data_IF_796321663643
#
_entry.id   IF_796321663643
#
_cell.length_a   1.000
_cell.length_b   1.000
_cell.length_c   1.000
_cell.angle_alpha   90.00
_cell.angle_beta   90.00
_cell.angle_gamma   90.00
#
_symmetry.space_group_name_H-M   'P 1'
#
loop_
_entity.id
_entity.type
_entity.pdbx_description
1 polymer ?
#
# COMPACT_ATOMS: atom_id res chain seq x y z
N UNK A 1 12.63 -18.66 -16.85
CA UNK A 1 11.80 -18.32 -15.83
C UNK A 1 10.74 -19.30 -15.69
N UNK A 2 10.21 -19.59 -14.53
CA UNK A 2 9.55 -20.47 -14.33
C UNK A 2 8.20 -19.90 -13.98
N UNK A 3 6.93 -19.61 -14.88
CA UNK A 3 5.59 -18.87 -14.70
C UNK A 3 5.01 -18.82 -12.86
N UNK A 4 4.89 -17.90 -12.61
CA UNK A 4 4.43 -17.91 -11.04
C UNK A 4 3.13 -18.03 -11.08
N UNK A 5 2.28 -18.98 -12.25
CA UNK A 5 0.87 -19.25 -11.44
C UNK A 5 1.25 -20.17 -10.58
N UNK A 6 0.83 -19.10 -9.49
CA UNK A 6 0.63 -19.11 -8.09
C UNK A 6 -0.77 -20.02 -7.57
N UNK A 7 -1.44 -19.33 -8.39
CA UNK A 7 -2.92 -20.04 -8.33
C UNK A 7 -3.55 -20.66 -9.64
N UNK A 8 -4.11 -22.21 -9.02
CA UNK A 8 -4.54 -23.16 -9.68
C UNK A 8 -5.85 -22.21 -10.71
N UNK A 9 -5.60 -22.38 -12.01
CA UNK A 9 -7.42 -21.47 -12.95
C UNK A 9 -8.55 -21.99 -12.69
N UNK A 10 -8.64 -23.08 -11.79
CA UNK A 10 -9.97 -23.10 -11.20
C UNK A 10 -10.49 -22.33 -9.96
N UNK A 11 -9.03 -21.69 -9.28
CA UNK A 11 -9.69 -20.75 -7.93
C UNK A 11 -10.11 -19.38 -8.45
N UNK A 12 -9.63 -18.78 -9.15
CA UNK A 12 -10.06 -17.34 -10.04
C UNK A 12 -11.59 -17.27 -10.52
N UNK A 13 -11.23 -18.73 -11.31
CA UNK A 13 -12.89 -18.80 -12.16
C UNK A 13 -13.92 -19.33 -11.66
N UNK A 14 -13.34 -19.69 -9.95
CA UNK A 14 -14.68 -19.96 -9.17
C UNK A 14 -14.91 -18.56 -8.28
N UNK A 15 -14.17 -17.48 -8.39
CA UNK A 15 -14.84 -16.22 -7.41
C UNK A 15 -15.44 -15.27 -7.54
N UNK A 16 -16.98 -14.75 -7.50
CA UNK A 16 -18.00 -13.61 -8.06
C UNK A 16 -16.76 -12.59 -8.14
N UNK A 17 -16.96 -11.55 -8.60
CA UNK A 17 -16.42 -9.96 -8.75
C UNK A 17 -15.87 -9.28 -7.36
N UNK A 18 -16.89 -9.45 -6.40
CA UNK A 18 -16.79 -8.88 -5.23
C UNK A 18 -15.41 -9.27 -4.41
N UNK A 19 -15.60 -10.76 -4.81
CA UNK A 19 -14.60 -11.56 -4.19
C UNK A 19 -13.15 -11.33 -4.90
N UNK A 20 -12.84 -11.15 -6.18
CA UNK A 20 -11.98 -10.69 -6.80
C UNK A 20 -11.42 -9.34 -6.26
N UNK A 21 -12.43 -8.49 -6.20
CA UNK A 21 -11.50 -7.52 -5.94
C UNK A 21 -11.49 -6.72 -4.46
N UNK A 22 -11.97 -8.29 -3.56
CA UNK A 22 -11.78 -8.28 -2.15
C UNK A 22 -9.92 -8.87 -1.90
N UNK A 23 -9.70 -10.34 -2.77
CA UNK A 23 -8.57 -10.51 -2.94
C UNK A 23 -7.48 -9.59 -3.38
N UNK A 24 -7.82 -8.71 -4.53
CA UNK A 24 -7.32 -8.03 -5.00
C UNK A 24 -6.50 -6.06 -3.63
N UNK A 25 -7.22 -6.54 -3.15
CA UNK A 25 -7.30 -5.62 -1.79
C UNK A 25 -6.61 -6.25 -0.36
N UNK A 26 -6.81 -7.23 -0.48
CA UNK A 26 -5.71 -8.03 0.45
C UNK A 26 -5.03 -8.08 0.02
N UNK A 27 -3.97 -8.79 -1.05
CA UNK A 27 -2.92 -8.84 -1.90
C UNK A 27 -1.99 -7.34 -1.46
N UNK A 28 -3.28 -5.94 -1.77
CA UNK A 28 -2.02 -4.47 -2.01
C UNK A 28 -2.23 -4.34 -0.08
N UNK A 29 -3.10 -4.88 0.75
CA UNK A 29 -2.46 -4.21 2.11
C UNK A 29 -1.28 -5.35 2.11
N UNK A 30 -1.27 -6.82 1.90
CA UNK A 30 -0.22 -7.63 1.92
C UNK A 30 1.25 -6.79 1.42
N UNK A 31 1.16 -6.24 0.34
CA UNK A 31 2.43 -5.88 -0.13
C UNK A 31 2.76 -4.57 0.62
N UNK A 32 1.70 -3.53 1.02
CA UNK A 32 2.18 -2.68 1.55
C UNK A 32 2.50 -3.13 2.92
N UNK A 33 1.94 -3.97 3.53
CA UNK A 33 2.60 -4.38 5.28
C UNK A 33 4.33 -4.85 5.10
N UNK A 34 4.22 -5.22 3.47
CA UNK A 34 6.33 -5.89 3.47
C UNK A 34 7.02 -4.58 3.01
N UNK A 35 6.41 -3.24 3.18
CA UNK A 35 7.10 -2.04 2.33
C UNK A 35 7.18 -2.01 0.90
N UNK A 36 7.00 -3.35 -0.04
CA UNK A 36 7.13 -3.41 -0.91
C UNK A 36 6.48 -1.99 -2.09
N UNK A 37 5.05 -1.48 -1.90
CA UNK A 37 4.18 -0.36 -2.23
C UNK A 37 3.84 0.42 -1.23
N UNK A 38 3.67 2.17 -1.60
CA UNK A 38 3.16 2.89 -0.58
C UNK A 38 1.92 3.35 -0.22
N UNK A 39 1.27 2.91 -1.71
CA UNK A 39 -0.11 3.55 -1.74
C UNK A 39 -0.99 2.27 -2.17
N UNK A 40 -2.27 2.34 -2.13
CA UNK A 40 -3.15 1.36 -2.34
C UNK A 40 -3.47 1.20 -4.08
N UNK A 41 -2.75 2.23 -4.84
CA UNK A 41 -3.16 1.77 -6.36
C UNK A 41 -2.19 0.60 -7.10
N UNK A 42 -2.20 1.11 -8.14
CA UNK A 42 -1.75 0.04 -9.74
C UNK A 42 -0.47 0.11 -8.70
N UNK A 43 -0.06 -1.11 -8.71
CA UNK A 43 1.71 -1.19 -7.74
C UNK A 43 2.88 -0.94 -8.79
N UNK A 44 2.30 -0.68 -10.05
CA UNK A 44 3.46 -1.24 -10.99
C UNK A 44 4.72 0.03 -10.75
N UNK A 45 4.17 1.34 -10.04
CA UNK A 45 5.17 2.32 -9.62
C UNK A 45 5.58 2.15 -8.51
N UNK A 46 5.26 1.87 -7.34
CA UNK A 46 5.62 1.91 -5.89
C UNK A 46 6.71 1.11 -6.21
N UNK A 47 6.09 -1.05 -6.88
CA UNK A 47 7.00 -1.77 -6.68
C UNK A 47 8.42 -1.26 -7.44
N UNK A 48 7.68 -0.61 -8.77
CA UNK A 48 9.39 0.44 -8.95
C UNK A 48 10.50 0.79 -8.48
N UNK A 49 9.79 1.73 -7.47
CA UNK A 49 10.56 2.78 -6.83
C UNK A 49 10.85 1.46 -5.87
N UNK A 50 10.60 0.98 -5.01
CA UNK A 50 11.31 -0.39 -4.03
C UNK A 50 12.23 -1.40 -4.52
N UNK A 51 12.49 -1.81 -5.68
CA UNK A 51 12.58 -2.80 -6.62
C UNK A 51 14.01 -1.92 -6.70
N UNK A 52 13.76 -0.63 -7.16
CA UNK A 52 15.25 0.24 -7.79
C UNK A 52 15.97 0.72 -6.79
N UNK A 53 15.43 0.95 -5.24
CA UNK A 53 16.27 1.25 -4.35
C UNK A 53 16.57 0.93 -3.46
N UNK A 54 16.01 -0.83 -3.26
CA UNK A 54 16.63 -1.85 -2.81
C UNK A 54 17.99 -2.13 -3.68
N UNK A 55 17.53 -2.75 -4.91
CA UNK A 55 18.73 -3.18 -6.18
C UNK A 55 20.39 -2.27 -5.72
N UNK A 56 19.98 -0.49 -5.77
CA UNK A 56 20.94 0.07 -6.25
C UNK A 56 21.27 0.92 -4.54
N UNK A 57 20.31 0.89 -3.72
CA UNK A 57 20.76 1.20 -2.64
C UNK A 57 20.43 3.14 -2.00
N UNK A 58 19.15 3.40 -3.45
CA UNK A 58 18.92 4.48 -3.47
C UNK A 58 18.06 4.82 -2.36
N UNK A 59 17.70 5.78 -1.81
CA UNK A 59 17.02 6.51 -0.72
C UNK A 59 15.82 7.12 -1.14
N UNK A 60 14.40 6.87 -0.85
CA UNK A 60 13.32 7.18 -1.23
C UNK A 60 13.03 8.19 -0.52
N UNK A 61 12.12 9.04 -1.43
CA UNK A 61 11.99 11.02 -1.24
C UNK A 61 10.54 10.32 -0.83
N UNK A 62 9.79 11.19 -0.20
CA UNK A 62 8.38 11.46 0.64
C UNK A 62 7.53 11.39 -0.78
N UNK A 63 6.25 10.68 -0.58
CA UNK A 63 5.05 10.65 -1.96
C UNK A 63 4.78 12.71 -2.27
N UNK A 64 4.92 13.63 -1.55
CA UNK A 64 4.85 14.89 -1.94
C UNK A 64 6.26 15.50 -2.44
N UNK A 65 7.01 14.93 -2.88
CA UNK A 65 8.53 15.78 -2.98
C UNK A 65 8.13 15.87 -4.57
N UNK A 66 8.53 17.28 -5.01
CA UNK A 66 7.70 17.45 -6.62
C UNK A 66 9.70 17.30 -7.21
N UNK A 67 9.06 16.41 -8.79
CA UNK A 67 10.06 15.89 -9.90
C UNK A 67 11.08 15.10 -9.31
N UNK A 68 11.19 14.24 -8.24
CA UNK A 68 11.87 13.27 -7.93
C UNK A 68 11.16 11.96 -6.68
N UNK A 69 11.82 11.26 -6.79
CA UNK A 69 11.17 9.49 -6.51
C UNK A 69 12.41 9.35 -5.12
N UNK A 70 13.63 9.33 -5.42
CA UNK A 70 14.55 8.79 -4.85
C UNK A 70 15.92 9.84 -5.14
N UNK A 71 16.85 9.56 -3.65
CA UNK A 71 18.45 10.21 -3.99
C UNK A 71 19.47 8.77 -4.29
N UNK A 72 19.97 8.90 -4.92
CA UNK A 72 21.28 8.01 -4.60
C UNK A 72 22.49 8.20 -4.02
N UNK A 73 23.40 7.24 -3.65
CA UNK A 73 24.66 7.31 -3.33
C UNK A 73 25.03 8.69 -2.98
N UNK A 74 25.84 9.13 -4.79
CA UNK A 74 26.15 10.24 -4.81
C UNK A 74 25.44 11.88 -4.65
N UNK A 75 24.20 11.81 -3.60
CA UNK A 75 23.21 12.69 -3.65
C UNK A 75 22.20 13.15 -4.66
N UNK A 76 22.68 12.30 -6.13
CA UNK A 76 21.63 13.04 -7.38
C UNK A 76 20.21 12.49 -7.32
N UNK A 77 19.46 13.54 -7.81
CA UNK A 77 17.77 13.38 -7.83
C UNK A 77 17.60 11.76 -8.79
N UNK A 78 17.02 11.36 -8.89
CA UNK A 78 16.68 10.50 -9.68
C UNK A 78 15.01 9.82 -9.72
N UNK A 79 14.20 10.19 -10.53
CA UNK A 79 12.82 9.66 -11.21
C UNK A 79 12.68 8.33 -11.67
N UNK A 80 11.98 7.69 -11.21
CA UNK A 80 11.59 6.50 -11.38
C UNK A 80 10.79 6.29 -12.21
N UNK A 81 10.23 5.70 -13.43
CA UNK A 81 8.98 5.62 -14.00
C UNK A 81 9.27 3.92 -14.70
N UNK A 82 8.21 3.43 -14.49
CA UNK A 82 7.87 1.61 -15.07
C UNK A 82 6.59 1.66 -16.06
N UNK A 83 6.59 0.46 -16.27
CA UNK A 83 5.60 0.04 -17.41
C UNK A 83 5.84 -1.35 -17.26
N UNK A 84 4.53 -2.03 -17.03
CA UNK A 84 3.77 -3.41 -17.53
C UNK A 84 3.52 -3.76 -18.51
N UNK A 85 4.01 -4.48 -19.15
CA UNK A 85 3.42 -4.81 -20.69
C UNK A 85 3.05 -5.91 -20.56
N UNK A 86 1.48 -6.43 -21.60
CA UNK A 86 1.00 -7.37 -21.75
C UNK A 86 1.05 -7.75 -23.48
N UNK A 87 0.29 -8.44 -23.55
CA UNK A 87 0.29 -9.41 -25.04
C UNK A 87 -0.58 -8.74 -25.35
N UNK A 88 -1.87 -8.17 -25.25
CA UNK A 88 -3.03 -6.92 -25.28
C UNK A 88 -2.49 -5.20 -25.29
N UNK A 89 -1.84 -5.51 -24.57
CA UNK A 89 -1.05 -3.60 -24.54
C UNK A 89 0.67 -3.92 -24.72
N UNK A 90 1.57 -4.18 -25.71
CA UNK A 90 3.09 -4.23 -26.09
C UNK A 90 3.72 -3.16 -25.83
N UNK A 91 3.08 -1.86 -25.17
CA UNK A 91 3.48 -0.26 -25.40
C UNK A 91 4.40 -0.09 -24.40
N UNK A 92 5.58 -0.02 -24.85
CA UNK A 92 6.52 0.70 -23.30
C UNK A 92 6.86 1.79 -23.67
N UNK A 93 5.43 2.85 -23.73
CA UNK A 93 5.76 4.30 -23.34
C UNK A 93 5.14 4.17 -21.55
N UNK A 94 6.32 5.19 -21.54
CA UNK A 94 6.29 5.78 -19.86
C UNK A 94 4.96 6.46 -19.67
N UNK A 95 4.64 6.89 -18.36
CA UNK A 95 3.73 7.89 -17.90
C UNK A 95 4.41 9.11 -18.37
N UNK A 96 4.11 10.53 -18.11
CA UNK A 96 4.03 11.63 -19.03
C UNK A 96 4.84 12.28 -18.06
N UNK A 97 6.42 12.60 -18.12
CA UNK A 97 7.21 13.59 -17.82
C UNK A 97 6.81 14.89 -17.74
N UNK A 98 6.32 15.55 -16.20
CA UNK A 98 5.82 16.77 -15.97
C UNK A 98 6.86 17.58 -15.69
N UNK A 99 6.27 19.05 -16.10
CA UNK A 99 7.64 20.11 -15.16
C UNK A 99 9.10 19.74 -16.07
N UNK A 100 9.44 19.14 -17.27
CA UNK A 100 10.87 18.66 -17.45
C UNK A 100 11.41 20.05 -17.69
N UNK A 101 11.03 21.30 -17.74
CA UNK A 101 11.99 22.62 -17.73
C UNK A 101 12.50 22.33 -16.36
N UNK A 102 11.90 22.49 -15.78
CA UNK A 102 12.69 22.26 -14.11
C UNK A 102 14.06 21.73 -13.55
N UNK A 103 14.18 20.66 -14.16
CA UNK A 103 14.91 20.22 -14.12
C UNK A 103 15.00 19.30 -12.67
N UNK A 104 13.93 18.88 -12.16
CA UNK A 104 13.70 18.35 -10.68
C UNK A 104 14.81 16.95 -10.34
N UNK A 105 15.25 16.53 -11.19
CA UNK A 105 15.98 15.66 -11.76
C UNK A 105 16.91 15.17 -12.32
N UNK A 106 18.01 14.64 -11.99
CA UNK A 106 19.26 14.60 -12.72
C UNK A 106 19.30 13.21 -13.95
N UNK A 107 18.49 11.79 -13.26
CA UNK A 107 18.23 10.91 -13.99
C UNK A 107 17.45 10.34 -14.24
N UNK A 108 16.38 9.51 -15.11
CA UNK A 108 15.19 8.76 -15.23
C UNK A 108 15.55 7.28 -15.29
N UNK A 109 15.69 6.64 -14.36
CA UNK A 109 15.86 5.18 -14.67
C UNK A 109 13.81 4.55 -14.87
N UNK A 110 14.06 4.02 -15.74
CA UNK A 110 13.01 3.22 -16.49
C UNK A 110 12.89 1.79 -16.27
N UNK A 111 11.96 1.19 -15.79
CA UNK A 111 11.60 -0.37 -16.02
C UNK A 111 10.69 -1.16 -16.82
N UNK A 112 10.93 -1.90 -17.33
CA UNK A 112 9.86 -2.49 -17.80
C UNK A 112 9.63 -4.01 -17.30
N UNK A 113 8.81 -4.54 -17.18
CA UNK A 113 7.74 -5.28 -16.58
C UNK A 113 7.00 -6.12 -17.52
N UNK A 114 7.47 -7.57 -17.40
CA UNK A 114 6.00 -8.54 -18.22
C UNK A 114 4.75 -8.42 -17.30
N UNK A 115 4.43 -9.28 -17.80
CA UNK A 115 2.19 -9.24 -17.15
C UNK A 115 2.26 -9.66 -15.64
N UNK A 116 3.37 -10.82 -15.67
CA UNK A 116 3.80 -11.19 -14.09
C UNK A 116 5.01 -10.40 -13.06
N UNK A 117 5.09 -9.47 -13.29
CA UNK A 117 5.74 -8.36 -12.81
C UNK A 117 7.37 -8.74 -12.88
N UNK A 118 7.98 -9.54 -13.64
CA UNK A 118 9.31 -9.85 -14.13
C UNK A 118 10.06 -8.64 -14.63
N UNK A 119 10.91 -8.87 -14.53
CA UNK A 119 12.14 -7.30 -15.36
C UNK A 119 12.32 -8.02 -16.82
N UNK A 120 11.83 -7.26 -17.39
CA UNK A 120 12.28 -7.45 -19.06
C UNK A 120 12.98 -6.58 -19.28
N UNK A 121 13.42 -4.96 -18.90
CA UNK A 121 14.50 -4.14 -18.90
C UNK A 121 14.66 -3.44 -17.95
N UNK A 122 15.31 -2.51 -17.88
CA UNK A 122 15.74 -1.46 -17.11
C UNK A 122 16.79 -0.38 -17.51
N UNK A 123 16.72 0.55 -17.67
CA UNK A 123 17.67 1.74 -18.10
C UNK A 123 17.77 2.90 -17.44
N UNK A 124 18.89 3.63 -17.23
CA UNK A 124 19.36 4.61 -16.41
C UNK A 124 19.86 5.90 -17.51
N UNK A 125 19.02 6.66 -17.83
CA UNK A 125 19.02 7.54 -19.18
C UNK A 125 19.09 8.84 -18.53
N UNK A 126 20.02 9.80 -18.77
CA UNK A 126 20.35 11.29 -18.52
C UNK A 126 19.59 12.28 -18.83
N UNK A 127 19.43 13.21 -17.43
CA UNK A 127 18.31 14.10 -18.03
C UNK A 127 18.18 14.67 -19.41
N UNK A 128 19.26 14.94 -19.89
CA UNK A 128 19.45 15.36 -21.28
C UNK A 128 18.88 14.54 -22.36
N UNK A 129 19.48 13.15 -22.21
CA UNK A 129 18.60 12.72 -23.44
C UNK A 129 17.17 12.75 -23.54
N UNK A 130 16.71 12.47 -22.48
CA UNK A 130 15.07 12.78 -22.88
C UNK A 130 14.87 13.56 -23.71
N UNK A 131 15.26 14.82 -23.94
CA UNK A 131 14.80 15.86 -24.44
C UNK A 131 14.67 15.39 -26.38
N UNK A 132 15.75 14.30 -26.46
CA UNK A 132 16.37 13.85 -27.71
C UNK A 132 14.99 13.19 -28.72
N UNK A 133 14.44 12.40 -27.77
CA UNK A 133 13.34 11.13 -27.90
C UNK A 133 11.84 10.98 -27.28
N UNK A 134 12.12 12.25 -26.56
CA UNK A 134 10.59 12.30 -26.08
C UNK A 134 9.47 13.09 -27.14
N UNK A 135 8.41 12.67 -26.95
CA UNK A 135 7.05 13.27 -27.85
C UNK A 135 6.93 14.75 -26.78
N UNK A 136 7.25 15.84 -27.22
CA UNK A 136 6.18 17.17 -26.70
C UNK A 136 4.64 16.76 -26.62
N UNK A 137 3.70 16.55 -25.72
CA UNK A 137 2.42 16.63 -25.53
C UNK A 137 1.96 18.24 -24.87
N UNK A 138 1.48 19.17 -25.81
CA UNK A 138 0.88 20.28 -25.54
C UNK A 138 -0.25 20.36 -24.34
N UNK A 139 -1.37 19.16 -24.69
CA UNK A 139 -2.34 19.13 -24.04
C UNK A 139 -1.98 18.71 -22.59
N UNK A 140 -1.21 18.06 -22.30
CA UNK A 140 -0.59 17.74 -20.91
C UNK A 140 0.22 18.47 -20.06
N UNK A 141 0.86 18.99 -21.44
CA UNK A 141 2.35 19.89 -21.22
C UNK A 141 3.49 19.22 -20.04
N UNK A 142 3.82 18.14 -21.39
CA UNK A 142 4.39 16.77 -20.85
C UNK A 142 5.54 16.34 -21.85
N UNK A 143 6.09 15.60 -21.15
CA UNK A 143 7.41 15.05 -22.44
C UNK A 143 6.83 13.32 -21.94
N UNK A 144 6.60 12.79 -22.98
CA UNK A 144 6.29 11.46 -23.33
C UNK A 144 7.58 10.45 -24.29
N UNK A 145 7.84 9.55 -23.22
CA UNK A 145 8.90 8.34 -23.78
C UNK A 145 8.06 7.38 -23.77
N UNK A 146 8.86 6.80 -25.12
CA UNK A 146 8.59 5.31 -25.48
C UNK A 146 9.64 4.77 -25.79
N UNK A 147 10.52 4.00 -24.83
CA UNK A 147 11.60 2.86 -24.53
C UNK A 147 11.59 1.64 -25.76
N UNK A 148 11.99 2.06 -27.13
CA UNK A 148 11.87 1.77 -28.51
C UNK A 148 12.38 2.10 -29.36
N UNK A 149 13.24 1.88 -30.35
CA UNK A 149 13.95 2.17 -31.23
C UNK A 149 15.68 3.38 -30.96
N UNK A 150 15.23 4.43 -31.81
CA UNK A 150 16.67 4.92 -31.52
C UNK A 150 17.32 5.24 -30.08
N UNK A 151 16.32 5.69 -28.89
CA UNK A 151 16.73 5.42 -27.20
C UNK A 151 17.35 4.59 -27.05
N UNK A 152 16.67 3.69 -27.50
CA UNK A 152 17.81 2.53 -26.49
C UNK A 152 19.09 2.14 -27.33
N UNK A 153 19.62 2.56 -28.19
CA UNK A 153 21.08 3.03 -29.21
C UNK A 153 21.63 4.29 -28.58
N UNK A 154 21.31 4.96 -28.31
CA UNK A 154 21.97 5.98 -27.43
C UNK A 154 23.03 5.84 -26.34
N UNK A 155 24.10 5.75 -26.59
CA UNK A 155 25.84 5.46 -25.73
C UNK A 155 25.29 6.20 -24.26
N UNK A 156 24.43 6.48 -24.06
CA UNK A 156 24.30 7.35 -22.76
C UNK A 156 23.38 6.61 -22.04
N UNK A 157 22.28 5.70 -22.75
CA UNK A 157 21.49 5.27 -21.75
C UNK A 157 22.15 4.08 -21.34
N UNK A 158 22.36 3.75 -20.08
CA UNK A 158 22.81 2.41 -19.77
C UNK A 158 21.80 1.39 -19.62
N UNK A 159 21.73 0.25 -19.37
CA UNK A 159 21.01 -0.96 -19.47
C UNK A 159 21.15 -1.39 -17.94
N UNK A 160 20.77 -1.62 -16.77
CA UNK A 160 20.68 -1.77 -15.52
C UNK A 160 19.95 -2.83 -15.26
N UNK A 161 19.30 -3.72 -15.95
CA UNK A 161 18.85 -5.13 -15.90
C UNK A 161 19.33 -5.83 -15.12
N UNK A 162 20.49 -6.30 -15.49
CA UNK A 162 20.76 -7.14 -14.32
C UNK A 162 21.20 -7.13 -13.26
N UNK A 163 21.16 -5.47 -12.81
CA UNK A 163 20.91 -4.98 -11.17
C UNK A 163 19.55 -5.06 -10.82
N UNK A 164 18.76 -5.21 -11.14
CA UNK A 164 17.22 -5.26 -11.19
C UNK A 164 17.44 -7.34 -10.87
N UNK A 165 17.82 -7.79 -11.88
CA UNK A 165 17.29 -9.22 -11.77
C UNK A 165 18.09 -10.18 -10.62
N UNK A 166 19.15 -9.59 -10.50
CA UNK A 166 20.37 -10.18 -9.55
C UNK A 166 19.46 -9.63 -7.43
N UNK A 167 18.60 -8.86 -7.62
CA UNK A 167 17.75 -8.48 -6.45
C UNK A 167 16.81 -9.44 -6.45
N UNK A 168 16.11 -9.55 -7.53
CA UNK A 168 14.62 -10.41 -7.34
C UNK A 168 14.72 -11.78 -7.18
N UNK A 169 16.11 -12.50 -7.48
CA UNK A 169 16.19 -13.87 -6.99
C UNK A 169 17.24 -14.23 -5.89
N UNK A 170 17.58 -13.02 -5.19
CA UNK A 170 18.04 -13.19 -3.40
C UNK A 170 16.58 -13.34 -2.63
N UNK A 171 15.31 -12.65 -3.11
CA UNK A 171 14.44 -12.69 -2.48
C UNK A 171 13.53 -14.00 -2.77
N UNK A 172 13.94 -15.40 -3.95
CA UNK A 172 13.34 -16.50 -4.40
C UNK A 172 14.21 -17.26 -3.54
N UNK A 173 15.52 -17.27 -2.87
CA UNK A 173 16.39 -18.12 -2.85
C UNK A 173 16.42 -18.94 -1.23
N UNK A 174 15.56 -18.40 -0.49
CA UNK A 174 15.09 -18.71 1.04
C UNK A 174 13.99 -19.67 0.72
N UNK A 175 13.70 -20.90 1.13
CA UNK A 175 12.40 -21.89 0.82
C UNK A 175 12.88 -22.47 -0.39
N UNK A 176 13.92 -23.57 0.21
CA UNK A 176 13.19 -25.06 -0.30
C UNK A 176 11.97 -25.71 -0.22
N UNK A 177 11.24 -25.66 -0.16
CA UNK A 177 9.48 -26.20 1.06
C UNK A 177 9.75 -27.51 0.58
N UNK A 178 10.50 -28.35 1.81
CA UNK A 178 9.43 -30.12 1.63
C UNK A 178 8.41 -29.55 2.05
N UNK A 179 7.34 -30.71 2.02
CA UNK A 179 5.94 -30.04 2.22
C UNK A 179 5.25 -30.36 4.05
N UNK A 180 5.78 -30.32 5.00
CA UNK A 180 5.55 -30.54 6.07
C UNK A 180 5.37 -29.06 7.22
N UNK A 181 5.42 -28.34 6.76
CA UNK A 181 5.63 -26.84 7.41
C UNK A 181 3.98 -26.32 7.16
N UNK A 182 3.02 -26.74 6.73
CA UNK A 182 2.17 -25.96 6.59
C UNK A 182 1.11 -25.88 7.91
N UNK A 183 0.85 -26.88 8.75
CA UNK A 183 0.29 -26.75 9.74
C UNK A 183 0.95 -25.93 10.93
N UNK A 184 1.91 -25.87 10.99
CA UNK A 184 2.89 -25.14 11.99
C UNK A 184 2.41 -23.71 11.81
N UNK A 185 3.19 -23.19 10.04
CA UNK A 185 3.31 -21.97 10.39
C UNK A 185 1.65 -21.24 10.01
N UNK A 186 0.45 -21.91 9.98
CA UNK A 186 -0.72 -21.45 10.08
C UNK A 186 -0.93 -21.20 11.68
N UNK A 187 -0.43 -21.77 12.88
CA UNK A 187 -0.19 -21.42 14.02
C UNK A 187 0.00 -20.08 13.82
N UNK A 188 1.68 -20.26 13.90
CA UNK A 188 2.10 -18.96 14.00
C UNK A 188 2.11 -17.99 13.31
N UNK A 189 1.41 -18.11 12.24
CA UNK A 189 0.92 -16.33 11.05
C UNK A 189 -0.41 -15.87 11.90
N UNK A 190 -1.06 -16.61 12.39
CA UNK A 190 -2.72 -16.56 13.27
C UNK A 190 -2.10 -15.84 14.39
N UNK A 191 -1.38 -16.81 15.15
CA UNK A 191 -0.69 -15.83 16.39
C UNK A 191 -0.33 -14.17 16.21
N UNK A 192 0.88 -14.07 15.30
CA UNK A 192 1.24 -12.87 14.76
C UNK A 192 -0.07 -11.90 13.86
N UNK A 193 -0.69 -12.14 13.40
CA UNK A 193 -1.88 -11.78 12.92
C UNK A 193 -2.47 -11.25 13.95
N UNK A 194 -3.04 -12.07 15.32
CA UNK A 194 -3.47 -12.00 16.51
C UNK A 194 -2.89 -10.57 17.02
N UNK A 195 -1.81 -10.37 17.63
CA UNK A 195 -0.80 -9.79 17.97
C UNK A 195 -0.36 -8.30 17.53
N UNK A 196 -0.82 -8.75 15.69
CA UNK A 196 -0.52 -7.40 15.19
C UNK A 196 -1.68 -6.52 14.98
N UNK A 197 -3.30 -7.14 15.18
CA UNK A 197 -4.29 -7.02 15.29
C UNK A 197 -4.60 -6.25 16.54
N UNK A 198 -4.17 -7.08 17.81
CA UNK A 198 -4.26 -6.42 19.45
C UNK A 198 -3.63 -5.15 19.29
N UNK A 199 -2.32 -4.65 18.58
CA UNK A 199 -1.71 -3.60 18.76
C UNK A 199 -2.44 -2.50 18.18
N UNK A 200 -2.54 -3.29 16.52
CA UNK A 200 -3.50 -1.82 15.91
C UNK A 200 -4.86 -1.50 16.77
N UNK A 201 -5.80 -2.25 16.92
CA UNK A 201 -6.79 -2.06 17.63
C UNK A 201 -7.06 -1.47 19.16
N UNK A 202 -5.92 -1.13 19.96
CA UNK A 202 -5.32 -0.75 20.81
C UNK A 202 -5.03 0.75 20.48
N UNK A 203 -4.49 0.63 19.76
CA UNK A 203 -3.78 2.51 18.70
C UNK A 203 -5.66 3.11 18.59
N UNK A 204 -6.25 2.37 17.51
CA UNK A 204 -7.35 2.64 17.59
C UNK A 204 -8.63 3.14 18.48
N UNK A 205 -8.65 2.41 19.65
CA UNK A 205 -9.35 2.52 20.87
C UNK A 205 -8.40 3.61 21.98
N UNK A 206 -6.71 4.05 21.37
CA UNK A 206 -6.52 5.41 21.93
C UNK A 206 -7.02 6.68 21.22
N UNK A 207 -7.11 6.42 19.78
CA UNK A 207 -7.40 7.51 18.84
C UNK A 207 -9.11 8.08 19.32
N UNK A 208 -9.38 6.86 19.40
CA UNK A 208 -11.12 6.94 19.67
C UNK A 208 -11.47 7.45 21.47
N UNK A 209 -10.93 6.99 22.42
CA UNK A 209 -11.05 7.31 23.68
C UNK A 209 -11.69 6.02 23.87
N UNK A 210 -11.29 4.97 24.75
CA UNK A 210 -12.14 3.77 25.22
C UNK A 210 -13.20 4.15 26.11
N UNK A 211 -13.37 4.91 26.48
CA UNK A 211 -14.56 5.40 27.38
C UNK A 211 -15.67 6.00 26.16
N UNK A 212 -15.20 6.95 25.60
CA UNK A 212 -16.34 7.31 24.01
C UNK A 212 -16.69 6.03 23.36
N UNK A 213 -16.00 5.14 23.25
CA UNK A 213 -16.10 3.94 22.31
C UNK A 213 -17.21 3.17 22.63
N UNK A 214 -16.78 3.24 24.20
CA UNK A 214 -18.70 2.09 25.21
C UNK A 214 -19.60 2.88 25.08
N UNK A 215 -19.73 3.94 25.50
CA UNK A 215 -20.52 5.06 25.78
C UNK A 215 -21.79 5.17 24.94
N UNK A 216 -21.29 5.64 23.59
CA UNK A 216 -21.44 5.80 22.49
C UNK A 216 -21.85 4.14 21.32
N UNK A 217 -21.21 3.16 21.80
CA UNK A 217 -20.97 1.86 21.08
C UNK A 217 -22.60 1.75 19.83
N UNK A 218 -23.57 1.78 20.85
CA UNK A 218 -24.85 1.33 20.21
C UNK A 218 -25.39 2.61 19.06
N UNK A 219 -24.70 3.81 19.23
CA UNK A 219 -24.72 5.12 18.35
C UNK A 219 -24.02 4.61 17.10
N UNK A 220 -22.72 4.74 17.62
CA UNK A 220 -21.76 4.03 16.64
C UNK A 220 -22.11 2.72 15.48
N UNK A 221 -22.60 1.49 16.07
CA UNK A 221 -23.20 0.61 15.37
C UNK A 221 -24.79 0.72 14.84
N UNK A 222 -25.21 1.86 14.83
CA UNK A 222 -26.69 1.86 14.29
C UNK A 222 -26.57 2.91 12.74
N UNK A 223 -26.34 2.31 11.82
CA UNK A 223 -26.69 2.48 10.45
C UNK A 223 -27.78 3.60 9.86
N UNK A 224 -28.33 3.84 10.81
CA UNK A 224 -29.42 4.20 10.63
C UNK A 224 -29.62 6.09 11.10
N UNK A 225 -28.68 6.27 11.90
CA UNK A 225 -28.61 7.29 12.51
C UNK A 225 -27.21 8.28 11.82
N UNK A 226 -27.70 9.73 11.40
CA UNK A 226 -26.40 10.40 10.72
C UNK A 226 -25.41 10.50 11.51
N UNK A 227 -24.39 10.34 10.88
CA UNK A 227 -23.23 10.61 11.32
C UNK A 227 -23.26 12.25 11.46
N UNK A 228 -24.01 13.02 11.26
CA UNK A 228 -23.73 14.79 11.94
C UNK A 228 -24.55 14.76 13.46
N UNK A 229 -25.58 14.22 13.38
CA UNK A 229 -26.49 13.46 14.49
C UNK A 229 -25.49 13.44 16.04
N UNK A 230 -25.08 12.28 15.05
CA UNK A 230 -23.84 11.54 16.58
C UNK A 230 -23.00 12.36 16.55
N UNK A 231 -22.08 12.99 16.17
CA UNK A 231 -21.06 14.26 16.08
C UNK A 231 -21.64 15.65 16.94
N UNK A 232 -22.78 16.14 16.65
CA UNK A 232 -23.16 16.95 17.35
C UNK A 232 -24.00 16.27 19.25
N UNK A 233 -24.13 15.29 18.88
CA UNK A 233 -24.49 14.60 20.56
C UNK A 233 -23.27 14.83 21.11
N UNK A 234 -21.72 14.21 20.43
CA UNK A 234 -20.96 13.71 20.97
C UNK A 234 -20.08 15.56 21.38
N UNK A 235 -20.56 16.27 20.30
CA UNK A 235 -19.81 17.80 20.71
C UNK A 235 -20.62 18.39 22.23
N UNK A 236 -21.95 18.57 21.76
CA UNK A 236 -22.57 19.10 22.95
C UNK A 236 -22.69 18.15 24.74
N UNK A 237 -22.29 16.65 24.85
CA UNK A 237 -21.96 16.01 25.86
C UNK A 237 -20.60 16.43 26.38
N UNK A 238 -19.98 15.79 25.76
CA UNK A 238 -18.33 15.92 25.72
C UNK A 238 -17.27 16.91 25.80
N UNK A 239 -17.98 18.30 25.32
CA UNK A 239 -16.37 19.10 24.59
C UNK A 239 -15.93 18.83 23.70
N UNK A 240 -15.96 17.64 22.83
CA UNK A 240 -15.18 17.85 21.82
C UNK A 240 -15.65 18.29 20.43
N UNK A 241 -14.03 18.72 20.01
CA UNK A 241 -14.07 19.77 19.02
C UNK A 241 -14.60 18.73 17.77
N UNK A 242 -15.21 19.48 16.33
CA UNK A 242 -15.84 18.67 15.41
C UNK A 242 -14.66 17.79 14.94
N UNK A 243 -13.41 18.04 14.45
CA UNK A 243 -12.74 17.48 14.26
C UNK A 243 -12.56 15.79 14.70
N UNK A 244 -12.52 16.43 16.10
CA UNK A 244 -12.44 14.86 16.97
C UNK A 244 -13.73 14.42 17.14
N UNK A 245 -14.68 14.46 17.13
CA UNK A 245 -16.51 13.84 16.82
C UNK A 245 -15.88 12.99 15.41
N UNK A 246 -15.46 13.65 14.43
CA UNK A 246 -15.62 13.35 13.11
C UNK A 246 -14.40 12.13 13.07
N UNK A 247 -13.03 12.32 13.83
CA UNK A 247 -12.00 11.33 13.51
C UNK A 247 -13.06 10.05 14.77
N UNK A 248 -12.83 10.32 15.73
CA UNK A 248 -13.73 9.57 16.83
C UNK A 248 -14.60 8.12 16.30
N UNK A 249 -15.78 9.10 15.62
CA UNK A 249 -16.94 7.99 14.97
C UNK A 249 -16.38 7.40 13.73
N UNK A 250 -15.74 7.95 12.83
CA UNK A 250 -15.05 7.45 11.88
C UNK A 250 -14.42 5.73 11.73
N UNK A 251 -13.53 6.05 12.99
CA UNK A 251 -12.64 5.06 13.73
C UNK A 251 -13.60 4.17 14.49
N UNK A 252 -14.63 4.19 15.44
CA UNK A 252 -15.43 3.68 15.85
C UNK A 252 -16.39 2.75 15.00
N UNK A 253 -16.84 3.37 13.93
CA UNK A 253 -17.71 2.92 12.88
C UNK A 253 -16.51 1.77 12.12
N UNK A 254 -15.17 2.31 11.87
CA UNK A 254 -14.41 1.03 11.27
C UNK A 254 -14.23 0.19 12.47
N UNK A 255 -14.16 -0.06 13.40
CA UNK A 255 -13.75 -0.95 14.42
C UNK A 255 -15.22 -1.92 14.20
N UNK A 256 -16.51 -1.21 14.54
CA UNK A 256 -17.27 -2.24 14.47
C UNK A 256 -17.86 -2.72 12.75
N UNK A 257 -17.29 -2.26 12.02
CA UNK A 257 -17.82 -2.53 10.82
C UNK A 257 -16.85 -3.54 10.20
N UNK A 258 -15.42 -4.16 11.06
CA UNK A 258 -14.21 -4.67 10.40
C UNK A 258 -14.57 -5.80 11.40
N UNK A 259 -15.62 -6.14 12.28
CA UNK A 259 -16.36 -6.87 13.26
C UNK A 259 -15.71 -7.10 14.45
N UNK A 260 -14.70 -6.06 15.12
CA UNK A 260 -13.80 -6.02 16.29
C UNK A 260 -14.43 -5.92 17.33
N UNK A 261 -15.84 -5.83 17.66
CA UNK A 261 -16.29 -5.36 18.44
C UNK A 261 -16.34 -5.78 19.80
N UNK A 262 -16.24 -7.11 19.92
CA UNK A 262 -16.15 -8.13 20.88
C UNK A 262 -14.75 -8.17 21.56
N UNK A 263 -13.65 -7.88 20.82
CA UNK A 263 -12.18 -8.09 21.21
C UNK A 263 -11.80 -6.61 21.42
N UNK A 264 -12.25 -5.40 20.57
CA UNK A 264 -12.12 -4.29 21.07
C UNK A 264 -13.05 -3.57 22.60
N UNK A 265 -14.19 -4.66 23.64
CA UNK A 265 -14.51 -4.12 24.11
C UNK A 265 -13.78 -5.08 25.47
N UNK A 266 -13.46 -6.54 25.22
CA UNK A 266 -12.94 -6.93 26.27
C UNK A 266 -11.45 -6.52 26.28
N UNK A 267 -11.15 -5.86 25.40
CA UNK A 267 -9.55 -4.90 25.34
C UNK A 267 -9.47 -3.58 26.58
N UNK A 268 -10.91 -2.80 26.36
CA UNK A 268 -11.36 -2.21 27.05
C UNK A 268 -11.56 -2.16 28.73
N UNK A 269 -12.34 -3.98 28.90
CA UNK A 269 -12.34 -4.30 30.26
C UNK A 269 -11.37 -4.62 30.65
N UNK A 270 -10.38 -5.18 30.22
CA UNK A 270 -9.17 -5.57 30.64
C UNK A 270 -8.28 -4.38 31.32
N UNK A 271 -8.59 -2.96 30.53
CA UNK A 271 -7.99 -1.68 31.19
C UNK A 271 -7.25 -1.75 32.34
N UNK A 272 -6.40 -1.41 32.80
CA UNK A 272 -6.30 -1.18 34.58
C UNK A 272 -6.37 0.55 34.47
N UNK A 273 -7.06 1.28 33.55
CA UNK A 273 -6.79 2.77 34.11
C UNK A 273 -8.03 3.38 33.44
N UNK A 274 -9.07 3.16 33.44
CA UNK A 274 -10.88 2.95 33.02
C UNK A 274 -12.07 2.85 33.98
N UNK A 275 -12.83 3.91 34.03
CA UNK A 275 -13.63 3.85 35.47
C UNK A 275 -14.32 2.28 35.87
N UNK A 276 -14.44 2.42 36.84
CA UNK A 276 -15.55 0.93 36.52
C UNK A 276 -17.00 0.83 36.48
N UNK A 277 -17.51 1.92 36.27
CA UNK A 277 -18.55 2.33 35.19
C UNK A 277 -18.62 1.51 34.10
N UNK A 278 -17.28 2.10 33.21
CA UNK A 278 -17.05 2.19 31.83
C UNK A 278 -16.88 0.72 31.53
N UNK A 279 -16.07 0.18 32.50
CA UNK A 279 -15.51 -1.44 32.48
C UNK A 279 -17.08 -2.52 32.44
N UNK A 280 -17.69 -2.32 33.29
CA UNK A 280 -18.83 -2.71 33.73
C UNK A 280 -20.01 -2.76 32.46
N UNK A 281 -19.79 -1.58 31.96
CA UNK A 281 -20.83 -1.27 30.48
C UNK A 281 -19.81 -1.85 29.25
N UNK A 282 -18.91 -2.03 29.71
CA UNK A 282 -18.21 -2.85 28.32
C UNK A 282 -18.84 -4.18 28.70
N UNK A 283 -18.57 -4.87 29.87
CA UNK A 283 -19.40 -6.32 30.22
C UNK A 283 -20.02 -6.85 29.41
N UNK A 284 -21.31 -5.56 30.08
CA UNK A 284 -22.45 -6.09 29.73
C UNK A 284 -23.12 -5.87 27.76
N UNK A 285 -21.94 -4.75 27.16
CA UNK A 285 -21.90 -5.12 25.73
C UNK A 285 -21.47 -6.32 24.97
N UNK A 286 -20.38 -6.93 25.92
CA UNK A 286 -20.38 -8.35 25.53
C UNK A 286 -21.10 -9.08 25.42
N UNK A 287 -21.65 -9.39 26.50
CA UNK A 287 -22.82 -10.21 27.00
C UNK A 287 -23.83 -10.13 25.88
N UNK A 288 -24.30 -8.89 25.41
CA UNK A 288 -25.35 -9.11 24.21
C UNK A 288 -24.80 -9.01 22.99
N UNK A 289 -24.05 -9.01 22.92
CA UNK A 289 -22.97 -9.38 21.25
C UNK A 289 -22.63 -10.46 20.93
N UNK A 290 -22.52 -11.45 22.08
CA UNK A 290 -22.46 -12.90 21.86
C UNK A 290 -23.57 -13.77 21.74
#
# INVERSE_FOLDING_TARGET
MKNNHLISDGLLTSLGDIELLSLHSEILIELRSRGVIRTKNNPVGDYAEWLVSKALGMTLLSNSSAGADAIDADGMKVQIKARRVTPDNPSRQLSALRNYEAADFDYLIAVIFDETYNVLDGYKIPHEVIRNYARHSDHVNAHIINLKGAILADPRVISIKENLTISNSVSVNEVSIQTSQFETMAGVLKQQERITSHATLAELLKAIGMECFVNYYHRFADSNLSSADIMEQMHSREGYTEKSCRSRLSKARKVIRDGLSIEALTLIADSGRIQDSVRNDALKLISVLE
#
